data_IF_597428810699
#
_entry.id   IF_597428810699
#
_cell.length_a   1.000
_cell.length_b   1.000
_cell.length_c   1.000
_cell.angle_alpha   90.00
_cell.angle_beta   90.00
_cell.angle_gamma   90.00
#
_symmetry.space_group_name_H-M   'P 1'
#
loop_
_entity.id
_entity.type
_entity.pdbx_description
1 polymer ?
#
# COMPACT_ATOMS: atom_id res chain seq x y z
N UNK A 1 11.00 -26.16 10.86
CA UNK A 1 9.82 -25.27 11.53
C UNK A 1 9.23 -25.73 9.54
N UNK A 2 7.67 -25.85 9.58
CA UNK A 2 6.96 -26.39 9.05
C UNK A 2 6.91 -25.11 7.96
N UNK A 3 7.35 -25.18 6.36
CA UNK A 3 7.37 -24.39 5.32
C UNK A 3 6.36 -23.59 5.17
N UNK A 4 5.00 -23.98 5.59
CA UNK A 4 3.73 -23.07 5.60
C UNK A 4 3.65 -21.91 6.52
N UNK A 5 4.33 -23.09 8.04
CA UNK A 5 4.16 -21.47 8.61
C UNK A 5 5.11 -20.47 8.85
N UNK A 6 6.73 -20.42 7.68
CA UNK A 6 7.16 -19.54 7.37
C UNK A 6 6.55 -19.21 6.91
N UNK A 7 5.47 -19.10 5.65
CA UNK A 7 4.72 -18.32 4.54
C UNK A 7 3.68 -17.72 5.36
N UNK A 8 3.48 -18.13 6.85
CA UNK A 8 2.11 -17.43 7.33
C UNK A 8 2.48 -16.63 8.10
N UNK A 9 3.74 -16.48 8.83
CA UNK A 9 4.27 -15.59 9.86
C UNK A 9 4.90 -14.37 8.17
N UNK A 10 5.62 -14.68 6.88
CA UNK A 10 6.04 -14.13 6.10
C UNK A 10 4.81 -12.89 5.61
N UNK A 11 4.08 -13.17 5.29
CA UNK A 11 2.50 -12.76 5.05
C UNK A 11 1.82 -12.07 6.28
N UNK A 12 2.12 -12.35 7.69
CA UNK A 12 1.83 -11.67 9.16
C UNK A 12 2.45 -9.89 8.98
N UNK A 13 3.40 -10.28 8.65
CA UNK A 13 4.63 -9.47 8.62
C UNK A 13 4.42 -8.11 7.41
N UNK A 14 4.12 -9.13 6.19
CA UNK A 14 3.88 -7.96 5.40
C UNK A 14 2.49 -6.86 5.15
N UNK A 15 1.74 -7.61 6.29
CA UNK A 15 0.58 -7.44 6.60
C UNK A 15 0.42 -6.03 7.83
N UNK A 16 1.28 -6.42 8.87
CA UNK A 16 1.22 -5.72 9.93
C UNK A 16 2.15 -4.16 9.18
N UNK A 17 3.12 -3.92 8.50
CA UNK A 17 3.94 -2.98 7.82
C UNK A 17 3.22 -2.40 6.61
N UNK A 18 2.18 -2.80 5.87
CA UNK A 18 1.39 -2.58 5.23
C UNK A 18 0.37 -1.60 5.63
N UNK A 19 0.02 -1.91 7.36
CA UNK A 19 -1.34 -1.20 8.20
C UNK A 19 -0.70 -0.50 8.65
N UNK A 20 0.62 -0.58 9.38
CA UNK A 20 1.45 0.71 10.13
C UNK A 20 1.86 1.96 9.42
N UNK A 21 2.34 1.65 8.06
CA UNK A 21 3.28 2.33 7.10
C UNK A 21 1.96 3.58 6.91
N UNK A 22 0.36 3.35 6.59
CA UNK A 22 -0.62 3.97 5.98
C UNK A 22 -1.27 5.01 6.57
N UNK A 23 -1.42 4.50 8.54
CA UNK A 23 -2.00 4.73 9.12
C UNK A 23 -0.94 6.40 9.60
N UNK A 24 0.27 6.02 9.35
CA UNK A 24 1.48 7.34 9.62
C UNK A 24 1.37 8.72 8.40
N UNK A 25 1.11 8.10 6.83
CA UNK A 25 0.91 8.87 6.00
C UNK A 25 -0.18 8.94 5.20
N UNK A 26 -0.98 9.74 5.45
CA UNK A 26 -2.51 10.08 5.68
C UNK A 26 -2.52 10.44 3.82
N UNK A 27 -2.94 9.99 2.73
CA UNK A 27 -3.55 10.61 1.71
C UNK A 27 -3.94 11.89 2.43
N UNK A 28 -3.86 13.41 1.65
CA UNK A 28 -4.31 14.77 2.40
C UNK A 28 -5.92 14.32 2.52
N UNK A 29 -6.39 14.92 3.87
CA UNK A 29 -8.32 14.18 4.25
C UNK A 29 -8.69 14.65 3.24
N UNK A 30 -8.63 16.10 2.78
CA UNK A 30 -9.50 16.32 1.38
C UNK A 30 -9.72 15.32 0.48
N UNK A 31 -8.62 14.69 0.09
CA UNK A 31 -8.61 13.24 -0.14
C UNK A 31 -9.78 11.92 0.19
N UNK A 32 -8.95 11.67 0.90
CA UNK A 32 -9.93 10.66 2.07
C UNK A 32 -11.18 11.07 2.27
N UNK A 33 -11.66 12.36 2.25
CA UNK A 33 -13.25 12.54 2.39
C UNK A 33 -13.72 12.43 0.92
N UNK A 34 -13.17 13.23 -0.39
CA UNK A 34 -14.00 12.62 -1.32
C UNK A 34 -13.98 11.09 -1.45
N UNK A 35 -13.08 10.43 -1.37
CA UNK A 35 -13.33 8.75 -1.91
C UNK A 35 -14.39 8.19 -0.93
N UNK A 36 -14.17 8.62 0.22
CA UNK A 36 -15.57 8.30 1.38
C UNK A 36 -16.51 8.44 0.67
N UNK A 37 -17.07 9.91 -0.16
CA UNK A 37 -17.83 10.50 -0.51
C UNK A 37 -18.55 9.78 -1.97
N UNK A 38 -17.28 9.37 -2.42
CA UNK A 38 -17.66 8.19 -3.85
C UNK A 38 -17.91 6.90 -3.64
N UNK A 39 -17.75 6.19 -1.90
CA UNK A 39 -17.80 4.72 -2.03
C UNK A 39 -18.96 4.83 -1.36
N UNK A 40 -19.81 6.11 -1.14
CA UNK A 40 -20.92 6.62 -0.61
C UNK A 40 -21.70 6.24 -1.38
N UNK A 41 -21.66 7.15 -2.10
CA UNK A 41 -22.40 6.84 -3.53
C UNK A 41 -22.10 5.73 -4.52
N UNK A 42 -21.42 5.30 -4.84
CA UNK A 42 -21.66 3.50 -5.03
C UNK A 42 -22.17 2.98 -4.26
N UNK A 43 -22.53 2.51 -3.29
CA UNK A 43 -23.17 2.22 -2.32
C UNK A 43 -25.00 2.81 -2.18
N UNK A 44 -24.79 3.90 -2.45
CA UNK A 44 -26.74 4.56 -2.59
C UNK A 44 -27.40 4.09 -4.08
N UNK A 45 -25.92 3.98 -5.18
CA UNK A 45 -26.18 3.65 -6.33
C UNK A 45 -26.81 2.24 -6.82
N UNK A 46 -25.69 1.35 -5.97
CA UNK A 46 -26.06 -0.39 -5.53
C UNK A 46 -27.34 -0.72 -4.57
N UNK A 47 -27.38 0.38 -3.89
CA UNK A 47 -28.53 0.09 -2.89
C UNK A 47 -30.37 0.10 -3.90
N UNK A 48 -30.14 1.44 -4.89
CA UNK A 48 -30.91 1.75 -5.69
C UNK A 48 -31.40 1.09 -6.71
N UNK A 49 -30.29 -0.08 -7.27
CA UNK A 49 -30.41 -0.58 -8.28
C UNK A 49 -30.87 -2.26 -7.62
N UNK A 50 -30.29 -2.46 -6.34
CA UNK A 50 -31.09 -3.68 -5.30
C UNK A 50 -32.65 -3.48 -4.93
N UNK A 51 -33.30 -2.45 -4.61
CA UNK A 51 -34.30 -2.06 -4.49
C UNK A 51 -35.07 -2.42 -5.49
N UNK A 52 -34.72 -1.81 -7.12
CA UNK A 52 -35.56 -2.07 -8.25
C UNK A 52 -35.69 -3.67 -8.30
N UNK A 53 -34.40 -4.41 -7.92
CA UNK A 53 -34.49 -6.07 -8.06
C UNK A 53 -34.96 -6.66 -7.09
N UNK A 54 -35.74 -6.23 -6.11
CA UNK A 54 -36.83 -6.72 -5.07
C UNK A 54 -36.16 -7.19 -3.50
N UNK A 55 -34.76 -6.69 -3.55
CA UNK A 55 -33.97 -7.12 -2.18
C UNK A 55 -33.47 -6.07 -1.22
N UNK A 56 -34.19 -6.49 -0.03
CA UNK A 56 -34.29 -5.63 1.22
C UNK A 56 -32.80 -5.43 1.99
N UNK A 57 -32.87 -4.22 2.27
CA UNK A 57 -31.88 -3.64 3.45
C UNK A 57 -30.80 -4.40 3.98
N UNK A 58 -30.08 -2.82 4.39
CA UNK A 58 -28.88 -3.26 4.81
C UNK A 58 -28.52 -1.62 5.92
N UNK A 59 -28.68 -1.81 7.29
CA UNK A 59 -28.96 -0.18 7.82
C UNK A 59 -27.28 0.47 8.15
N UNK A 60 -27.73 1.91 7.87
CA UNK A 60 -26.38 2.72 7.81
C UNK A 60 -25.60 3.01 9.20
N UNK A 61 -24.43 2.59 9.06
CA UNK A 61 -23.84 2.57 11.01
C UNK A 61 -23.16 3.86 10.55
N UNK A 62 -23.34 4.91 11.38
CA UNK A 62 -22.65 6.06 12.05
C UNK A 62 -21.44 5.78 12.20
N UNK A 63 -20.47 7.12 11.83
CA UNK A 63 -19.08 6.81 12.57
C UNK A 63 -17.57 7.07 11.31
N UNK A 64 -17.56 8.14 10.43
CA UNK A 64 -16.57 7.68 9.41
C UNK A 64 -15.73 6.25 9.01
N UNK A 65 -16.24 5.53 9.29
CA UNK A 65 -15.93 4.47 9.05
C UNK A 65 -16.03 3.87 7.39
N UNK A 66 -15.10 3.10 6.24
CA UNK A 66 -15.42 3.00 5.09
C UNK A 66 -16.70 1.40 5.26
N UNK A 67 -17.83 1.65 4.51
CA UNK A 67 -18.79 1.21 4.75
C UNK A 67 -18.24 -0.59 4.23
N UNK A 68 -19.27 -1.41 5.02
CA UNK A 68 -18.76 -2.80 4.18
C UNK A 68 -19.65 -2.97 3.04
N UNK A 69 -19.09 -2.98 1.90
CA UNK A 69 -19.88 -3.67 0.63
C UNK A 69 -19.78 -5.13 0.28
N UNK A 70 -21.46 -5.52 0.04
CA UNK A 70 -21.23 -6.77 -0.68
C UNK A 70 -20.21 -7.30 -1.87
N UNK A 71 -20.87 -8.46 -1.81
CA UNK A 71 -19.85 -9.06 -2.80
C UNK A 71 -20.52 -8.43 -4.34
N UNK A 72 -21.75 -8.78 -4.13
CA UNK A 72 -22.56 -8.01 -5.21
C UNK A 72 -22.24 -6.24 -5.70
N UNK A 73 -22.12 -5.72 -4.37
CA UNK A 73 -22.04 -3.97 -4.75
C UNK A 73 -20.68 -4.13 -5.58
N UNK A 74 -19.32 -5.05 -5.06
CA UNK A 74 -18.01 -4.60 -5.25
C UNK A 74 -18.07 -5.35 -6.99
N UNK A 75 -18.66 -6.46 -7.27
CA UNK A 75 -19.03 -6.64 -8.77
C UNK A 75 -19.86 -5.49 -9.66
N UNK A 76 -20.81 -4.96 -9.23
CA UNK A 76 -21.63 -4.37 -9.85
C UNK A 76 -20.87 -2.65 -10.16
N UNK A 77 -19.96 -2.28 -8.89
CA UNK A 77 -18.81 -1.41 -9.28
C UNK A 77 -17.66 -1.66 -10.43
N UNK A 78 -16.87 -2.89 -10.49
CA UNK A 78 -16.17 -3.24 -11.14
C UNK A 78 -16.79 -3.04 -12.63
N UNK A 79 -17.78 -4.22 -12.91
CA UNK A 79 -18.74 -4.09 -13.81
C UNK A 79 -19.31 -2.71 -14.64
N UNK A 80 -19.26 -1.76 -13.60
CA UNK A 80 -19.61 -0.18 -14.28
C UNK A 80 -18.78 0.38 -15.05
N UNK A 81 -17.42 0.19 -14.53
CA UNK A 81 -16.04 0.61 -14.72
C UNK A 81 -15.94 -0.19 -15.86
N UNK A 82 -16.08 -0.88 -16.29
CA UNK A 82 -16.02 -2.22 -17.29
C UNK A 82 -16.68 -1.63 -18.73
N UNK A 83 -17.87 -1.07 -17.99
CA UNK A 83 -19.03 -0.98 -19.14
C UNK A 83 -18.41 0.60 -19.91
N UNK A 84 -17.72 0.70 -19.40
CA UNK A 84 -17.40 2.81 -19.80
C UNK A 84 -15.72 2.77 -19.49
N UNK A 85 -14.80 2.30 -20.18
CA UNK A 85 -13.63 2.18 -20.45
C UNK A 85 -12.46 3.13 -20.82
N UNK A 86 -13.32 4.28 -21.65
CA UNK A 86 -13.59 5.19 -22.24
C UNK A 86 -13.59 6.58 -21.51
N UNK A 87 -14.50 6.15 -19.95
CA UNK A 87 -14.66 7.12 -19.20
C UNK A 87 -13.51 7.75 -18.49
N UNK A 88 -12.71 8.05 -18.77
CA UNK A 88 -11.32 8.91 -17.81
C UNK A 88 -11.93 8.97 -15.64
N UNK A 89 -12.80 9.81 -15.54
CA UNK A 89 -13.20 10.10 -14.92
C UNK A 89 -14.35 9.26 -13.95
N UNK A 90 -14.65 8.23 -14.54
CA UNK A 90 -14.98 7.50 -14.12
C UNK A 90 -14.23 5.93 -13.34
N UNK A 91 -13.37 6.14 -14.52
CA UNK A 91 -11.86 5.21 -14.00
C UNK A 91 -10.98 5.62 -13.28
N UNK A 92 -10.72 6.59 -13.15
CA UNK A 92 -10.08 7.31 -11.62
C UNK A 92 -10.86 6.70 -10.20
N UNK A 93 -11.95 7.97 -10.46
CA UNK A 93 -12.83 7.60 -9.04
C UNK A 93 -12.96 6.43 -8.58
N UNK A 94 -13.53 5.14 -9.73
CA UNK A 94 -13.56 3.93 -9.43
C UNK A 94 -12.58 3.40 -8.82
N UNK A 95 -11.54 3.24 -9.33
CA UNK A 95 -10.23 2.58 -9.26
C UNK A 95 -9.60 2.81 -7.88
N UNK A 96 -9.79 4.48 -7.61
CA UNK A 96 -9.29 5.22 -6.47
C UNK A 96 -10.09 4.52 -4.98
N UNK A 97 -11.54 4.55 -5.27
CA UNK A 97 -12.16 3.87 -4.44
C UNK A 97 -12.60 2.61 -3.87
N UNK A 98 -12.02 1.87 -5.08
CA UNK A 98 -11.96 0.25 -5.00
C UNK A 98 -10.63 0.21 -4.47
N UNK A 99 -9.83 0.45 -4.51
CA UNK A 99 -8.29 0.75 -4.35
C UNK A 99 -8.48 0.93 -2.08
N UNK A 100 -8.78 2.01 -2.33
CA UNK A 100 -8.93 2.33 -0.70
C UNK A 100 -9.69 1.19 -0.01
N UNK A 101 -11.05 0.81 -0.76
CA UNK A 101 -11.58 0.02 -0.15
C UNK A 101 -10.74 -1.73 -0.04
N UNK A 102 -10.20 -1.90 -1.03
CA UNK A 102 -9.48 -3.32 -0.82
C UNK A 102 -8.41 -3.29 0.12
N UNK A 103 -7.83 -2.52 0.37
CA UNK A 103 -7.07 -2.06 1.42
C UNK A 103 -7.24 -1.99 3.01
N UNK A 104 -8.70 -1.03 3.21
CA UNK A 104 -9.05 -0.96 4.52
C UNK A 104 -9.49 -2.43 4.62
N UNK A 105 -10.14 -2.85 4.07
CA UNK A 105 -10.74 -4.31 4.62
C UNK A 105 -9.94 -5.61 4.03
N UNK A 106 -8.90 -5.07 3.81
CA UNK A 106 -8.35 -6.37 3.51
C UNK A 106 -8.75 -7.02 2.23
N UNK A 107 -9.50 -6.82 1.17
CA UNK A 107 -10.21 -7.69 0.29
C UNK A 107 -9.22 -7.48 -1.21
N UNK A 108 -8.07 -8.35 -0.86
CA UNK A 108 -7.41 -9.17 -1.65
C UNK A 108 -7.87 -9.56 -3.17
N UNK A 109 -8.85 -9.68 -3.19
CA UNK A 109 -9.65 -10.56 -4.80
C UNK A 109 -9.65 -9.37 -5.40
N UNK A 110 -10.19 -8.25 -5.16
CA UNK A 110 -10.87 -6.76 -6.05
C UNK A 110 -9.15 -6.37 -6.55
N UNK A 111 -7.96 -6.71 -5.92
CA UNK A 111 -7.03 -5.59 -6.86
C UNK A 111 -6.75 -6.20 -8.02
N UNK A 112 -6.96 -7.69 -8.92
CA UNK A 112 -6.31 -7.58 -10.15
C UNK A 112 -7.47 -6.78 -11.00
N UNK A 113 -8.79 -6.23 -10.22
CA UNK A 113 -9.73 -5.01 -11.09
C UNK A 113 -8.91 -3.42 -11.07
N UNK A 114 -8.52 -3.37 -9.80
CA UNK A 114 -8.28 -1.99 -9.12
C UNK A 114 -7.31 -1.86 -10.04
N UNK A 115 -6.46 -2.31 -10.39
CA UNK A 115 -4.90 -2.20 -11.19
C UNK A 115 -5.32 -1.77 -12.66
N UNK A 116 -6.23 -2.99 -13.30
CA UNK A 116 -6.82 -2.74 -14.58
C UNK A 116 -7.89 -1.58 -15.03
N UNK A 117 -8.67 -1.34 -13.54
CA UNK A 117 -8.93 0.22 -13.68
C UNK A 117 -8.49 1.56 -13.75
N UNK A 118 -7.69 1.55 -12.40
CA UNK A 118 -6.58 2.60 -12.23
C UNK A 118 -5.58 2.80 -13.73
N UNK A 119 -4.98 1.40 -14.30
CA UNK A 119 -4.10 1.70 -15.80
C UNK A 119 -4.71 2.15 -16.58
N UNK A 120 -6.34 1.94 -16.72
CA UNK A 120 -7.29 2.91 -18.13
C UNK A 120 -6.91 3.98 -17.47
N UNK A 121 -7.28 4.88 -16.24
CA UNK A 121 -6.95 5.60 -15.70
C UNK A 121 -5.73 6.58 -15.96
N UNK A 122 -4.87 6.47 -15.80
CA UNK A 122 -3.62 6.34 -16.11
C UNK A 122 -3.12 6.76 -17.46
N UNK A 123 -3.67 5.81 -18.21
CA UNK A 123 -3.71 5.87 -19.88
C UNK A 123 -4.46 6.80 -20.37
N UNK A 124 -5.11 7.25 -19.89
CA UNK A 124 -6.45 8.36 -20.46
C UNK A 124 -5.49 9.75 -19.80
N UNK A 125 -5.01 9.88 -18.70
CA UNK A 125 -4.53 10.80 -17.64
C UNK A 125 -2.85 10.69 -17.28
N UNK A 126 -2.38 10.94 -17.98
CA UNK A 126 -0.62 10.18 -17.55
C UNK A 126 -0.05 11.23 -16.53
N UNK A 127 -0.38 12.59 -16.82
CA UNK A 127 0.15 13.22 -15.70
C UNK A 127 -0.64 13.43 -14.68
N UNK A 128 -1.52 12.42 -14.54
CA UNK A 128 -2.11 12.73 -12.87
C UNK A 128 -1.43 11.75 -11.93
N UNK A 129 -0.55 12.41 -11.25
CA UNK A 129 0.36 11.67 -10.20
C UNK A 129 -0.28 10.81 -9.68
N UNK A 130 -1.57 11.62 -8.86
CA UNK A 130 -2.38 10.82 -7.90
C UNK A 130 -2.85 9.25 -8.61
N UNK A 131 -3.30 9.33 -9.48
CA UNK A 131 -3.71 8.10 -10.30
C UNK A 131 -1.91 7.15 -10.73
N UNK A 132 -0.69 7.89 -11.16
CA UNK A 132 -0.11 7.41 -11.05
C UNK A 132 0.42 6.81 -10.01
N UNK A 133 0.26 7.55 -8.92
CA UNK A 133 1.05 6.50 -7.23
C UNK A 133 -0.05 5.39 -6.94
N UNK A 134 -1.24 5.93 -7.32
CA UNK A 134 -2.26 4.47 -6.75
C UNK A 134 -1.90 3.86 -7.58
N UNK A 135 -2.19 3.66 -8.76
CA UNK A 135 -1.50 2.20 -9.52
C UNK A 135 -0.48 1.70 -9.23
N UNK A 136 0.96 2.61 -8.61
CA UNK A 136 1.97 2.04 -8.27
C UNK A 136 1.75 1.29 -7.08
N UNK A 137 1.08 1.79 -6.04
CA UNK A 137 0.69 0.76 -4.26
C UNK A 137 -0.26 0.02 -5.04
N UNK A 138 -1.04 -0.07 -5.78
CA UNK A 138 -2.38 -1.23 -6.02
C UNK A 138 -1.21 -2.36 -6.77
N UNK A 139 -0.18 -2.22 -7.29
CA UNK A 139 0.96 -3.62 -8.39
C UNK A 139 1.36 -3.90 -7.02
N UNK A 140 1.89 -2.45 -5.94
CA UNK A 140 2.45 -3.66 -5.05
C UNK A 140 1.94 -4.45 -4.00
N UNK A 141 0.89 -3.51 -3.97
CA UNK A 141 -0.45 -4.46 -2.96
C UNK A 141 -0.22 -5.95 -3.54
N UNK A 142 -0.69 -5.85 -5.06
CA UNK A 142 -0.94 -7.04 -5.72
C UNK A 142 0.04 -8.09 -5.41
N UNK A 143 1.50 -7.88 -5.93
CA UNK A 143 2.62 -8.28 -5.62
C UNK A 143 2.45 -9.03 -4.04
N UNK A 144 1.98 -8.25 -3.01
CA UNK A 144 2.18 -8.20 -1.78
C UNK A 144 1.08 -9.63 -1.16
N UNK A 145 -0.29 -9.92 -1.98
CA UNK A 145 -1.36 -10.72 -1.94
C UNK A 145 -0.99 -11.81 -2.40
N UNK A 146 -0.72 -11.83 -3.70
CA UNK A 146 -0.24 -12.65 -4.46
C UNK A 146 1.33 -13.27 -4.49
N UNK A 147 1.88 -13.09 -3.39
CA UNK A 147 3.28 -13.59 -3.36
C UNK A 147 3.79 -13.20 -5.08
N UNK A 148 3.53 -12.89 -5.80
CA UNK A 148 3.93 -12.70 -7.24
C UNK A 148 4.23 -11.64 -7.34
N UNK A 149 5.99 -11.34 -7.51
CA UNK A 149 7.06 -10.02 -7.16
C UNK A 149 7.29 -9.38 -8.92
N UNK A 150 6.62 -10.18 -10.00
CA UNK A 150 6.60 -9.87 -11.03
C UNK A 150 6.01 -8.42 -11.48
N UNK A 151 5.15 -7.85 -10.72
CA UNK A 151 4.40 -6.96 -10.85
C UNK A 151 5.58 -5.37 -10.11
N UNK A 152 6.12 -5.82 -9.40
CA UNK A 152 7.29 -4.60 -8.48
C UNK A 152 7.70 -3.90 -9.43
N UNK A 153 8.44 -4.23 -10.67
CA UNK A 153 9.10 -3.75 -11.96
C UNK A 153 8.13 -2.24 -11.91
N UNK A 154 7.12 -2.89 -12.83
CA UNK A 154 6.37 -1.71 -13.27
C UNK A 154 5.49 -0.77 -12.22
N UNK A 155 5.30 -1.27 -10.78
CA UNK A 155 4.87 -0.24 -9.53
C UNK A 155 6.43 0.49 -9.54
N UNK A 156 7.75 0.12 -9.60
CA UNK A 156 8.99 1.35 -9.30
C UNK A 156 8.86 2.29 -10.82
N UNK A 157 8.34 2.02 -11.99
CA UNK A 157 8.52 2.68 -13.31
C UNK A 157 7.11 3.92 -12.75
N UNK A 158 6.17 3.31 -12.44
CA UNK A 158 5.21 4.26 -11.97
C UNK A 158 5.73 5.42 -11.06
N UNK A 159 6.19 5.48 -9.81
CA UNK A 159 6.49 5.38 -8.75
C UNK A 159 7.98 6.68 -8.96
N UNK A 160 8.70 5.81 -9.94
CA UNK A 160 9.89 6.64 -10.89
C UNK A 160 9.48 8.32 -11.94
N UNK A 161 8.05 7.80 -12.27
CA UNK A 161 7.64 9.02 -13.39
C UNK A 161 6.86 10.01 -11.97
N UNK A 162 6.25 9.42 -10.58
CA UNK A 162 6.15 10.97 -10.06
C UNK A 162 7.30 11.66 -9.48
N UNK A 163 8.20 10.83 -8.77
CA UNK A 163 9.39 11.38 -8.40
C UNK A 163 10.31 12.31 -9.20
N UNK A 164 10.21 11.87 -10.79
CA UNK A 164 10.60 12.84 -11.70
C UNK A 164 9.92 14.02 -11.78
N UNK A 165 8.83 14.59 -11.04
CA UNK A 165 7.87 15.52 -11.02
C UNK A 165 8.01 16.37 -10.07
N UNK A 166 7.57 15.36 -9.03
CA UNK A 166 8.02 15.50 -7.33
C UNK A 166 9.18 15.07 -6.80
N UNK A 167 10.64 15.15 -6.60
CA UNK A 167 11.24 14.70 -6.04
C UNK A 167 11.35 14.48 -4.48
N UNK A 168 10.47 15.49 -3.96
CA UNK A 168 10.47 15.53 -2.61
C UNK A 168 9.58 14.68 -1.75
N UNK A 169 8.40 13.71 -2.62
CA UNK A 169 7.42 13.12 -2.04
C UNK A 169 8.28 12.02 -1.67
N UNK A 170 8.05 11.85 -0.07
CA UNK A 170 8.69 11.23 1.16
C UNK A 170 7.81 9.50 0.67
N UNK A 171 6.59 9.73 0.87
CA UNK A 171 5.80 8.77 0.45
C UNK A 171 6.07 7.73 -0.74
N UNK A 172 5.82 8.04 -1.77
CA UNK A 172 6.33 7.62 -3.05
C UNK A 172 7.37 6.71 -2.94
N UNK A 173 8.48 7.74 -2.35
CA UNK A 173 10.07 7.23 -2.31
C UNK A 173 10.25 6.19 -1.73
N UNK A 174 9.47 6.48 -0.02
CA UNK A 174 9.12 4.94 0.71
C UNK A 174 8.67 3.78 0.00
N UNK A 175 7.59 4.29 -0.62
CA UNK A 175 7.17 2.84 -1.53
C UNK A 175 8.18 2.22 -2.47
N UNK A 176 8.26 2.79 -3.46
CA UNK A 176 9.72 2.67 -4.29
C UNK A 176 10.41 2.06 -3.55
N UNK A 177 11.29 2.08 -1.91
CA UNK A 177 12.10 1.45 -1.43
C UNK A 177 11.83 -0.03 -1.08
N UNK A 178 10.43 0.17 -0.82
CA UNK A 178 9.21 -1.59 -0.04
C UNK A 178 9.39 -2.10 -1.62
N UNK A 179 9.68 -1.94 -2.61
CA UNK A 179 9.43 -2.37 -4.07
C UNK A 179 10.22 -3.21 -4.48
N UNK A 180 11.92 -2.74 -4.26
CA UNK A 180 13.26 -3.20 -4.03
C UNK A 180 13.35 -4.40 -2.85
N UNK A 181 12.96 -3.95 -1.62
CA UNK A 181 12.94 -4.62 -0.56
C UNK A 181 11.96 -5.95 -0.35
N UNK A 182 10.53 -6.08 -1.33
CA UNK A 182 10.11 -7.45 -1.15
C UNK A 182 10.35 -8.00 -2.72
N UNK A 183 11.22 -7.54 -3.46
CA UNK A 183 11.52 -7.96 -4.64
C UNK A 183 12.02 -9.63 -4.50
N UNK A 184 11.94 -10.84 -5.22
CA UNK A 184 12.80 -11.92 -5.60
C UNK A 184 13.38 -12.03 -6.66
N UNK A 185 14.73 -11.75 -6.75
CA UNK A 185 15.56 -11.43 -5.34
C UNK A 185 15.67 -10.21 -4.67
N UNK A 186 15.09 -9.89 -3.89
CA UNK A 186 15.52 -8.47 -2.89
C UNK A 186 16.87 -8.33 -2.87
N UNK A 187 16.52 -6.61 -2.95
CA UNK A 187 17.47 -5.96 -3.22
C UNK A 187 17.56 -5.32 -1.40
N UNK A 188 17.95 -5.56 -0.77
CA UNK A 188 17.99 -4.39 0.29
C UNK A 188 18.54 -3.17 0.16
N UNK A 189 19.83 -3.08 -0.14
CA UNK A 189 20.53 -1.90 -0.45
C UNK A 189 20.05 -1.11 -1.44
N UNK A 190 19.54 -1.59 -2.20
CA UNK A 190 18.70 -0.33 -3.24
C UNK A 190 17.33 0.11 -2.38
N UNK A 191 16.93 -0.51 -1.67
CA UNK A 191 16.02 -0.22 -0.49
C UNK A 191 16.54 1.43 0.18
N UNK A 192 17.53 0.72 0.69
CA UNK A 192 17.92 1.45 1.83
C UNK A 192 18.51 3.01 1.37
N UNK A 193 19.22 3.01 0.07
CA UNK A 193 19.19 3.61 -1.10
C UNK A 193 18.13 4.80 -1.41
N UNK A 194 17.13 4.20 -1.40
CA UNK A 194 15.50 5.26 -1.76
C UNK A 194 15.12 5.51 0.08
N UNK A 195 15.45 4.95 1.27
CA UNK A 195 15.05 5.40 1.89
C UNK A 195 15.94 6.38 2.90
N UNK A 196 17.08 6.30 2.34
CA UNK A 196 18.49 6.93 2.64
C UNK A 196 17.58 9.23 2.19
N UNK A 197 17.20 8.48 0.97
CA UNK A 197 16.19 9.64 0.46
C UNK A 197 15.50 10.40 0.87
N UNK A 198 14.38 9.58 1.51
CA UNK A 198 13.42 9.83 1.77
C UNK A 198 13.48 10.28 3.20
N UNK A 199 14.38 10.24 3.94
CA UNK A 199 14.85 11.03 5.65
C UNK A 199 15.51 12.33 5.29
N UNK A 200 16.13 12.01 4.08
CA UNK A 200 16.73 13.17 3.96
C UNK A 200 16.15 14.84 3.83
N UNK A 201 14.42 14.13 3.29
CA UNK A 201 13.40 15.26 3.30
C UNK A 201 12.57 15.16 4.77
N UNK A 202 12.64 14.54 5.36
CA UNK A 202 12.14 14.27 6.59
C UNK A 202 12.17 13.13 7.04
N UNK A 203 13.56 13.40 8.23
CA UNK A 203 14.18 12.74 9.30
C UNK A 203 13.58 11.79 10.49
N UNK A 204 12.38 12.29 10.40
CA UNK A 204 11.23 11.15 11.58
C UNK A 204 10.49 10.91 10.58
N UNK A 205 9.84 10.45 9.43
CA UNK A 205 9.11 9.65 8.78
C UNK A 205 8.95 7.75 9.12
N UNK A 206 8.33 8.02 10.00
CA UNK A 206 7.85 6.69 10.83
C UNK A 206 7.98 5.59 9.89
N UNK A 207 7.20 4.99 8.74
CA UNK A 207 7.12 3.98 8.24
C UNK A 207 8.53 3.95 6.95
N UNK A 208 9.05 5.27 6.83
CA UNK A 208 10.94 4.83 6.05
C UNK A 208 11.87 4.76 7.26
N UNK A 209 11.73 5.01 8.39
CA UNK A 209 12.44 4.29 9.77
C UNK A 209 12.46 2.88 9.80
N UNK A 210 10.58 2.54 10.03
CA UNK A 210 10.56 1.13 9.82
C UNK A 210 11.32 0.19 8.24
N UNK A 211 11.12 0.58 7.48
CA UNK A 211 11.80 0.34 6.21
C UNK A 211 13.27 -0.28 6.35
N UNK A 212 13.88 1.29 6.89
CA UNK A 212 15.03 1.27 6.89
C UNK A 212 15.84 0.11 7.75
N UNK A 213 15.42 -0.18 9.27
CA UNK A 213 15.63 -1.13 10.23
C UNK A 213 15.65 -2.02 9.36
N UNK A 214 14.82 -2.71 8.48
CA UNK A 214 14.20 -3.67 8.08
C UNK A 214 15.04 -4.61 7.01
N UNK A 215 15.62 -2.97 5.94
CA UNK A 215 16.65 -3.27 4.97
C UNK A 215 18.19 -3.25 5.30
N UNK A 216 18.49 -2.90 6.61
CA UNK A 216 20.00 -2.54 7.04
C UNK A 216 19.87 -3.52 7.58
N UNK A 217 18.87 -4.14 8.45
CA UNK A 217 19.29 -5.44 9.05
C UNK A 217 19.29 -6.69 8.02
N UNK A 218 18.97 -6.57 7.11
CA UNK A 218 18.66 -7.85 5.38
C UNK A 218 20.22 -7.32 5.07
N UNK A 219 20.50 -6.09 4.68
CA UNK A 219 21.86 -6.13 4.21
C UNK A 219 23.30 -6.14 4.75
N UNK A 220 23.10 -6.99 6.52
CA UNK A 220 24.01 -6.96 7.76
C UNK A 220 24.39 -6.14 8.02
N UNK A 221 24.42 -4.60 7.37
CA UNK A 221 24.87 -2.87 8.18
C UNK A 221 23.65 -2.57 9.85
N UNK A 222 24.23 -3.72 10.65
CA UNK A 222 23.46 -3.92 12.00
C UNK A 222 23.72 -2.20 12.33
N UNK A 223 24.98 -2.01 12.76
CA UNK A 223 24.66 -0.74 13.35
C UNK A 223 24.26 0.47 13.12
N UNK A 224 23.92 0.96 11.37
CA UNK A 224 23.29 1.71 11.38
C UNK A 224 21.52 1.00 11.15
N UNK A 225 21.46 -0.17 11.24
CA UNK A 225 19.81 -0.61 11.57
C UNK A 225 19.59 -0.20 13.27
N UNK A 226 20.41 -0.45 13.74
CA UNK A 226 20.53 -0.42 16.03
C UNK A 226 19.96 1.70 15.59
N UNK A 227 20.93 2.24 15.11
CA UNK A 227 20.69 3.90 15.16
C UNK A 227 19.34 4.39 14.37
N UNK A 228 19.06 3.52 13.12
CA UNK A 228 17.65 4.09 12.83
C UNK A 228 16.17 3.29 13.27
N UNK A 229 16.40 2.18 14.02
CA UNK A 229 15.49 1.63 15.05
C UNK A 229 15.48 2.63 16.44
N UNK A 230 16.33 3.17 17.27
CA UNK A 230 16.55 3.69 18.33
C UNK A 230 15.44 5.50 17.72
N UNK A 231 16.15 5.94 16.68
CA UNK A 231 15.22 6.77 15.84
C UNK A 231 13.73 6.57 16.00
N UNK A 232 13.57 5.52 15.74
CA UNK A 232 11.81 4.69 15.37
C UNK A 232 11.38 5.39 16.90
N UNK A 233 11.99 4.61 17.80
CA UNK A 233 11.38 4.54 19.09
C UNK A 233 11.18 6.01 19.40
N UNK A 234 12.31 7.38 18.96
CA UNK A 234 12.17 7.78 19.52
C UNK A 234 10.60 8.91 18.95
N UNK A 235 10.22 8.74 17.78
CA UNK A 235 9.42 9.03 17.18
C UNK A 235 8.17 8.34 17.67
N UNK A 236 7.71 7.43 18.03
CA UNK A 236 6.92 6.61 18.29
C UNK A 236 7.10 5.22 18.91
N UNK A 237 7.41 5.40 20.34
CA UNK A 237 7.72 3.99 21.51
C UNK A 237 6.71 3.29 21.09
N UNK A 238 5.42 3.44 20.63
CA UNK A 238 4.46 2.35 20.71
C UNK A 238 4.01 2.01 19.32
N UNK A 239 5.20 2.19 18.37
CA UNK A 239 4.77 1.50 16.92
C UNK A 239 5.00 -0.06 17.04
N UNK A 240 4.37 -0.76 16.37
CA UNK A 240 4.08 -2.09 16.80
C UNK A 240 5.31 -2.90 16.29
N UNK A 241 5.37 -2.48 14.94
CA UNK A 241 6.75 -3.46 14.27
C UNK A 241 8.28 -3.43 15.30
N UNK A 242 8.16 -2.74 16.09
CA UNK A 242 9.40 -2.58 17.25
C UNK A 242 9.79 -3.50 17.39
N UNK A 243 8.64 -4.22 18.28
CA UNK A 243 9.63 -5.73 18.70
C UNK A 243 9.94 -6.87 17.88
N UNK A 244 9.33 -6.92 16.22
CA UNK A 244 9.52 -7.41 15.13
C UNK A 244 10.72 -6.90 14.48
N UNK A 245 11.50 -5.62 14.48
CA UNK A 245 12.47 -5.12 14.48
C UNK A 245 13.85 -5.62 15.03
N UNK A 246 13.33 -5.50 16.15
CA UNK A 246 14.11 -5.94 17.15
C UNK A 246 14.70 -6.91 16.83
N UNK A 247 13.74 -8.54 16.71
CA UNK A 247 14.20 -9.52 16.38
C UNK A 247 14.85 -9.88 15.36
N UNK A 248 14.21 -9.09 14.15
CA UNK A 248 15.08 -9.22 12.81
C UNK A 248 16.31 -8.51 13.24
N UNK A 249 17.04 -7.63 13.35
CA UNK A 249 18.22 -7.09 13.65
C UNK A 249 19.04 -7.97 15.05
N UNK A 250 18.59 -8.79 16.14
CA UNK A 250 19.02 -10.05 17.01
C UNK A 250 20.11 -10.77 15.69
N UNK A 251 18.73 -11.27 15.08
CA UNK A 251 19.04 -12.27 14.04
C UNK A 251 20.55 -11.88 13.14
N UNK A 252 20.63 -10.58 12.79
CA UNK A 252 21.71 -9.96 11.39
C UNK A 252 22.30 -10.08 12.42
N UNK A 253 22.83 -9.68 13.65
CA UNK A 253 23.74 -9.76 14.47
C UNK A 253 24.26 -11.21 14.40
N UNK A 254 23.77 -12.02 14.83
CA UNK A 254 23.99 -13.49 15.18
C UNK A 254 24.67 -14.15 14.15
N UNK A 255 24.17 -13.96 12.82
CA UNK A 255 24.63 -14.05 11.41
C UNK A 255 26.24 -13.73 11.21
N UNK A 256 26.40 -12.35 11.27
CA UNK A 256 27.39 -11.87 11.07
C UNK A 256 28.29 -12.10 12.22
N UNK A 257 28.25 -12.06 13.60
CA UNK A 257 29.23 -12.97 14.08
C UNK A 257 29.95 -14.06 14.15
N UNK A 258 29.63 -14.90 13.15
CA UNK A 258 29.63 -16.41 12.63
C UNK A 258 30.53 -16.17 11.63
N UNK A 259 30.66 -15.14 11.36
CA UNK A 259 32.01 -15.18 10.25
C UNK A 259 33.45 -14.46 10.45
#
# INVERSE_FOLDING_TARGET
MNTQKLIFLLIGVALGFAAGFWLANGINRGEQEKLRAELTRLRAEAAKNAQEQGARGGQAGGDGAIPTLTEAQLRAAVERADANPSDAKLQQMSGQALYVYAREKGNAAIIPDVVRILRRAHDSEPKNLTTTTMLGDALYLLAQTTGETSHLPEARKFYGQVLAQKPDEVYVRTSLGLTYFYDKPSDPRAAVREYRKALKIDPRHEATLQGMVAALAAAGEVTEAEESLRLLEEVNASNPEIANLRAQLARAKNEGGAK
#
